data_IF_725170310681
#
_entry.id   IF_725170310681
#
_cell.length_a   1.000
_cell.length_b   1.000
_cell.length_c   1.000
_cell.angle_alpha   90.00
_cell.angle_beta   90.00
_cell.angle_gamma   90.00
#
_symmetry.space_group_name_H-M   'P 1'
#
loop_
_entity.id
_entity.type
_entity.pdbx_description
1 polymer ?
#
# COMPACT_ATOMS: atom_id res chain seq x y z
N UNK A 1 -17.84 -68.71 -3.18
CA UNK A 1 -18.72 -68.67 -2.69
C UNK A 1 -17.34 -67.50 -1.78
N UNK A 2 -17.53 -66.49 -1.41
CA UNK A 2 -17.63 -65.41 -1.80
C UNK A 2 -16.86 -64.08 -2.42
N UNK A 3 -17.69 -63.46 -3.29
CA UNK A 3 -17.20 -62.37 -3.91
C UNK A 3 -17.56 -60.83 -2.62
N UNK A 4 -16.61 -60.09 -3.17
CA UNK A 4 -16.86 -58.57 -2.22
C UNK A 4 -16.11 -58.54 -0.93
N UNK A 5 -14.60 -57.62 -1.49
CA UNK A 5 -14.50 -56.25 -0.77
C UNK A 5 -13.16 -55.97 -1.50
N UNK A 6 -13.16 -55.25 -2.21
CA UNK A 6 -12.53 -53.88 -2.91
C UNK A 6 -12.82 -52.51 -3.51
N UNK A 7 -13.41 -52.00 -2.39
CA UNK A 7 -14.06 -50.71 -2.09
C UNK A 7 -13.36 -49.99 -0.89
N UNK A 8 -12.50 -48.81 -1.21
CA UNK A 8 -12.17 -47.87 0.16
C UNK A 8 -10.56 -47.90 0.78
N UNK A 9 -9.89 -48.12 -0.24
CA UNK A 9 -8.09 -47.69 -0.04
C UNK A 9 -8.24 -46.60 -1.11
N UNK A 10 -8.76 -45.45 0.03
CA UNK A 10 -8.17 -43.72 -0.84
C UNK A 10 -6.83 -43.73 -0.55
N UNK A 11 -5.58 -43.22 -0.79
CA UNK A 11 -4.71 -42.89 -0.29
C UNK A 11 -4.49 -41.71 0.48
N UNK A 12 -4.61 -41.48 1.44
CA UNK A 12 -4.50 -40.63 2.38
C UNK A 12 -3.06 -39.16 1.57
N UNK A 13 -4.23 -38.29 0.90
CA UNK A 13 -3.28 -37.20 0.43
C UNK A 13 -2.47 -36.83 1.22
N UNK A 14 -1.68 -37.10 1.44
CA UNK A 14 -0.15 -36.76 2.68
C UNK A 14 -0.09 -34.97 2.29
N UNK A 15 -0.94 -34.35 3.69
CA UNK A 15 -0.53 -32.88 3.13
C UNK A 15 1.21 -32.69 3.13
N UNK A 16 1.26 -31.81 2.20
CA UNK A 16 3.17 -31.27 1.96
C UNK A 16 3.89 -31.13 3.54
N UNK A 17 4.72 -31.56 4.00
CA UNK A 17 5.28 -31.17 5.26
C UNK A 17 5.84 -30.02 5.63
N UNK A 18 5.73 -29.51 6.72
CA UNK A 18 5.67 -28.23 7.05
C UNK A 18 7.16 -27.39 6.55
N UNK A 19 7.22 -26.52 5.88
CA UNK A 19 8.46 -25.92 4.93
C UNK A 19 9.56 -25.86 5.62
N UNK A 20 11.12 -26.33 5.32
CA UNK A 20 12.14 -26.14 6.24
C UNK A 20 12.14 -25.14 6.36
N UNK A 21 12.75 -25.20 8.04
CA UNK A 21 13.49 -24.20 9.30
C UNK A 21 12.81 -22.71 8.66
N UNK A 22 12.22 -21.75 9.01
CA UNK A 22 12.20 -20.40 9.19
C UNK A 22 12.87 -20.06 10.29
N UNK A 23 14.18 -19.85 10.10
CA UNK A 23 15.14 -19.29 10.68
C UNK A 23 14.19 -18.33 12.10
N UNK A 24 14.45 -18.69 12.84
CA UNK A 24 13.90 -18.42 13.95
C UNK A 24 14.72 -16.71 14.29
N UNK A 25 13.89 -15.46 13.45
CA UNK A 25 14.44 -14.40 13.12
C UNK A 25 14.44 -13.81 14.60
N UNK A 26 16.00 -13.18 15.16
CA UNK A 26 16.85 -13.47 16.49
C UNK A 26 15.66 -11.86 16.81
N UNK A 27 15.59 -12.32 17.95
CA UNK A 27 15.04 -11.19 18.65
C UNK A 27 15.66 -9.36 18.39
N UNK A 28 14.61 -8.32 18.26
CA UNK A 28 15.66 -7.06 17.45
C UNK A 28 16.47 -6.52 18.58
N UNK A 29 17.44 -6.31 18.43
CA UNK A 29 18.36 -5.87 19.03
C UNK A 29 17.47 -4.62 19.83
N UNK A 30 18.13 -4.20 21.02
CA UNK A 30 17.63 -2.86 21.74
C UNK A 30 18.24 -1.76 20.65
N UNK A 31 17.47 -0.90 20.08
CA UNK A 31 18.68 0.28 19.32
C UNK A 31 18.62 1.14 20.30
N UNK A 32 19.44 1.94 20.57
CA UNK A 32 19.90 2.82 21.09
C UNK A 32 19.22 4.15 20.25
N UNK A 33 18.30 4.88 21.27
CA UNK A 33 17.76 6.16 20.31
C UNK A 33 18.48 6.87 19.73
N UNK A 34 18.35 6.83 18.55
CA UNK A 34 18.69 8.21 17.23
C UNK A 34 19.59 9.12 17.81
N UNK A 35 20.62 9.53 17.75
CA UNK A 35 21.25 10.84 17.88
C UNK A 35 21.42 11.76 17.62
N UNK A 36 20.16 12.23 15.87
CA UNK A 36 19.99 13.39 15.47
C UNK A 36 19.62 14.38 15.62
N UNK A 37 19.89 14.97 15.58
CA UNK A 37 19.07 16.41 15.56
C UNK A 37 20.37 17.35 15.11
N UNK A 38 20.66 17.38 13.57
CA UNK A 38 21.43 18.09 13.22
C UNK A 38 22.69 17.56 13.27
N UNK A 39 22.97 16.42 13.82
CA UNK A 39 24.37 15.70 14.67
C UNK A 39 24.85 14.53 13.53
N UNK A 40 25.75 15.05 13.20
CA UNK A 40 26.55 14.24 12.52
C UNK A 40 27.08 12.74 13.28
N UNK A 41 26.95 11.57 12.35
CA UNK A 41 28.22 10.57 12.79
C UNK A 41 29.20 11.07 12.12
N UNK A 42 30.82 10.96 13.12
CA UNK A 42 31.80 11.06 13.08
C UNK A 42 32.68 10.95 11.63
N UNK A 43 31.89 9.89 11.06
CA UNK A 43 32.20 9.25 9.50
C UNK A 43 30.86 8.52 8.53
N UNK A 44 30.97 8.71 7.76
CA UNK A 44 29.95 7.96 6.50
C UNK A 44 30.10 6.22 6.86
N UNK A 45 29.03 5.58 7.18
CA UNK A 45 29.21 4.20 7.21
C UNK A 45 29.84 3.58 6.12
N UNK A 46 30.61 2.29 6.38
CA UNK A 46 31.86 1.75 5.57
C UNK A 46 30.90 -0.08 5.63
N UNK A 47 31.31 -0.71 4.32
CA UNK A 47 31.21 -1.93 4.65
C UNK A 47 30.33 -2.51 3.45
N UNK A 48 29.84 -3.86 3.68
CA UNK A 48 28.48 -4.16 3.04
C UNK A 48 27.20 -4.51 3.56
N UNK A 49 26.23 -3.72 3.18
CA UNK A 49 24.93 -3.61 4.05
C UNK A 49 24.01 -5.07 3.09
N UNK A 50 22.93 -5.06 4.09
CA UNK A 50 21.52 -5.35 3.22
C UNK A 50 21.47 -5.09 1.99
N UNK A 51 21.12 -3.64 2.94
CA UNK A 51 19.94 -2.74 2.23
C UNK A 51 20.34 -1.49 3.03
N UNK A 52 19.85 -0.16 2.39
CA UNK A 52 20.49 1.03 3.29
C UNK A 52 18.96 1.62 3.01
N UNK A 53 18.50 2.41 3.89
CA UNK A 53 17.17 3.32 3.94
C UNK A 53 17.95 4.69 3.85
N UNK A 54 16.98 5.63 2.73
CA UNK A 54 17.36 6.76 2.90
C UNK A 54 16.16 7.67 2.83
N UNK A 55 16.32 9.13 3.47
CA UNK A 55 15.62 9.58 3.29
C UNK A 55 16.06 11.47 3.37
N UNK A 56 15.35 12.19 3.45
CA UNK A 56 15.54 13.57 2.67
C UNK A 56 14.74 14.73 3.33
N UNK A 57 15.18 15.61 3.59
CA UNK A 57 14.29 16.48 4.20
C UNK A 57 14.43 18.27 2.99
N UNK A 58 13.83 18.60 2.70
CA UNK A 58 13.69 19.31 1.62
C UNK A 58 13.75 21.47 2.50
N UNK A 59 14.06 22.41 1.97
CA UNK A 59 14.20 23.22 2.25
C UNK A 59 12.84 24.41 2.15
N UNK A 60 12.59 24.08 0.94
CA UNK A 60 10.87 24.96 0.50
C UNK A 60 10.08 23.47 -0.28
N UNK A 61 8.82 23.72 -1.21
CA UNK A 61 8.25 23.28 -1.77
C UNK A 61 9.14 22.41 -3.39
N UNK A 62 10.25 22.86 -3.41
CA UNK A 62 10.72 22.71 -5.04
C UNK A 62 11.38 21.32 -4.15
N UNK A 63 10.97 20.10 -4.63
CA UNK A 63 11.54 18.76 -4.76
C UNK A 63 13.14 18.90 -4.49
N UNK A 64 14.15 19.97 -5.22
CA UNK A 64 15.49 19.65 -5.79
C UNK A 64 16.17 20.60 -4.49
N UNK A 65 15.56 20.94 -3.46
CA UNK A 65 15.63 21.37 -2.15
C UNK A 65 16.16 21.23 -1.31
N UNK A 66 17.00 19.92 -1.10
CA UNK A 66 17.71 18.99 -0.28
C UNK A 66 18.32 19.85 0.70
N UNK A 67 17.81 19.67 2.36
CA UNK A 67 18.80 20.41 3.11
C UNK A 67 19.32 19.65 4.30
N UNK A 68 19.38 18.40 4.47
CA UNK A 68 19.27 16.84 5.22
C UNK A 68 19.10 15.99 4.05
N UNK A 69 20.15 14.75 4.59
CA UNK A 69 20.23 13.51 3.57
C UNK A 69 20.28 12.65 5.09
N UNK A 70 19.85 11.65 5.03
CA UNK A 70 19.51 10.94 6.35
C UNK A 70 19.44 9.41 5.41
N UNK A 71 20.58 8.46 6.15
CA UNK A 71 20.87 6.78 6.19
C UNK A 71 20.56 6.31 7.08
N UNK A 72 19.84 4.55 6.95
CA UNK A 72 20.20 3.74 7.85
C UNK A 72 20.34 2.47 7.03
N UNK A 73 22.34 1.93 7.24
CA UNK A 73 22.70 1.07 7.20
C UNK A 73 22.13 0.06 7.84
N UNK A 74 21.93 -1.33 6.97
CA UNK A 74 21.32 -2.60 7.88
C UNK A 74 22.26 -3.81 7.78
N UNK A 75 22.96 -4.32 8.86
CA UNK A 75 23.98 -5.40 8.52
C UNK A 75 23.72 -6.42 8.21
N UNK A 76 24.23 -7.66 8.69
CA UNK A 76 24.13 -9.03 7.95
C UNK A 76 23.88 -9.52 9.50
N UNK A 77 23.69 -8.76 10.40
CA UNK A 77 22.97 -9.11 11.82
C UNK A 77 21.60 -8.49 12.27
N UNK A 78 21.01 -7.68 11.58
CA UNK A 78 20.24 -6.67 11.16
C UNK A 78 20.74 -5.76 12.20
N UNK A 79 21.50 -5.20 13.01
CA UNK A 79 21.61 -3.94 13.01
C UNK A 79 21.88 -2.71 11.75
N UNK A 80 21.32 -1.56 12.61
CA UNK A 80 21.10 -0.21 11.95
C UNK A 80 21.82 0.39 12.23
N UNK A 81 23.32 0.90 11.66
CA UNK A 81 24.03 1.88 11.71
C UNK A 81 23.62 3.08 11.10
N UNK A 82 23.37 4.77 11.85
CA UNK A 82 22.57 5.78 11.08
C UNK A 82 23.56 6.62 10.76
N UNK A 83 23.23 7.33 9.73
CA UNK A 83 24.42 8.48 9.52
C UNK A 83 23.58 9.71 8.75
N UNK A 84 23.33 10.97 9.22
CA UNK A 84 23.20 12.10 8.71
C UNK A 84 24.15 13.42 8.30
N UNK A 85 23.73 13.92 7.35
CA UNK A 85 24.22 15.12 6.95
C UNK A 85 23.21 16.37 6.35
N UNK A 86 23.65 17.67 6.85
CA UNK A 86 23.06 18.80 6.19
C UNK A 86 23.73 18.94 5.03
N UNK A 87 22.68 19.69 3.86
CA UNK A 87 23.16 20.19 2.64
C UNK A 87 23.17 21.61 2.40
N UNK A 88 23.56 22.03 1.99
CA UNK A 88 22.98 23.24 1.57
C UNK A 88 22.29 23.09 0.30
N UNK A 89 20.98 24.01 0.20
CA UNK A 89 20.59 23.56 -1.35
C UNK A 89 20.63 24.76 -1.77
N UNK A 90 21.45 25.74 -1.48
CA UNK A 90 21.53 27.87 -2.35
C UNK A 90 19.96 28.00 -2.73
N UNK A 91 19.07 27.69 -2.42
CA UNK A 91 17.83 27.85 -1.98
C UNK A 91 17.48 29.21 -0.40
N UNK A 92 16.02 29.16 -0.94
CA UNK A 92 15.16 30.07 -0.07
C UNK A 92 14.57 28.89 0.72
N UNK A 93 14.38 29.20 2.15
CA UNK A 93 13.73 28.25 3.16
C UNK A 93 12.51 28.57 3.61
N UNK A 94 11.56 28.06 3.02
CA UNK A 94 10.22 28.17 4.01
C UNK A 94 9.82 28.04 4.96
N UNK A 95 8.88 28.75 5.62
CA UNK A 95 8.73 28.51 6.49
C UNK A 95 7.73 27.45 7.83
N UNK A 96 7.33 27.20 6.63
CA UNK A 96 6.62 25.41 6.49
C UNK A 96 7.80 24.33 7.01
N UNK A 97 7.99 24.51 6.05
CA UNK A 97 9.66 23.28 5.96
C UNK A 97 10.53 23.50 7.79
N UNK A 98 10.96 24.86 7.80
CA UNK A 98 11.37 24.79 8.62
C UNK A 98 10.58 24.07 10.40
N UNK A 99 9.36 25.26 9.89
CA UNK A 99 8.37 24.52 11.38
C UNK A 99 8.55 22.99 10.96
N UNK A 100 8.37 22.40 10.15
CA UNK A 100 8.57 20.66 9.81
C UNK A 100 9.55 19.68 10.50
N UNK A 101 11.30 20.23 10.02
CA UNK A 101 12.14 19.56 10.82
C UNK A 101 12.93 20.63 11.20
N UNK A 102 13.14 21.90 11.91
CA UNK A 102 13.86 22.57 12.50
C UNK A 102 15.09 22.92 11.56
N UNK A 103 15.41 22.35 10.57
CA UNK A 103 16.71 23.16 9.87
C UNK A 103 16.33 24.47 9.28
N UNK A 104 16.88 25.51 9.61
CA UNK A 104 17.23 27.00 9.06
C UNK A 104 18.31 27.37 7.91
N UNK A 105 18.44 28.08 7.10
CA UNK A 105 19.27 28.40 6.57
C UNK A 105 20.98 28.74 7.28
N UNK A 106 21.30 28.98 8.54
CA UNK A 106 21.94 29.29 9.36
C UNK A 106 22.71 27.67 9.74
N UNK A 107 22.16 26.75 9.69
CA UNK A 107 22.58 25.51 9.91
C UNK A 107 23.24 25.09 8.87
N UNK A 108 22.68 25.48 7.45
CA UNK A 108 23.49 24.71 6.39
C UNK A 108 24.48 25.55 5.80
N UNK A 109 24.69 26.51 6.05
CA UNK A 109 25.76 27.61 5.33
C UNK A 109 27.02 26.99 5.02
N UNK A 110 27.38 26.52 6.28
CA UNK A 110 28.98 26.19 6.03
C UNK A 110 28.95 23.88 5.51
N UNK A 111 27.56 23.69 5.09
CA UNK A 111 27.24 22.65 4.55
C UNK A 111 28.02 22.52 3.03
N UNK A 112 28.26 20.73 2.82
CA UNK A 112 28.74 21.00 1.51
C UNK A 112 26.96 20.95 0.36
N UNK A 113 27.45 21.33 -0.80
CA UNK A 113 26.72 21.74 -1.56
C UNK A 113 26.01 20.29 -2.18
N UNK A 114 24.64 19.68 -2.65
CA UNK A 114 24.16 18.49 -2.98
C UNK A 114 25.16 17.81 -4.03
N UNK A 115 25.71 18.31 -5.09
CA UNK A 115 26.40 17.65 -5.42
C UNK A 115 27.96 16.82 -4.47
N UNK A 116 28.55 17.85 -3.92
CA UNK A 116 29.64 17.31 -2.70
C UNK A 116 29.03 16.64 -2.44
N UNK A 117 27.50 16.01 -1.55
CA UNK A 117 26.84 15.62 -0.87
C UNK A 117 26.51 14.41 -1.08
N UNK A 118 26.37 14.34 -2.49
CA UNK A 118 25.75 13.16 -3.00
C UNK A 118 27.30 12.36 -3.61
N UNK A 119 28.30 12.98 -4.25
CA UNK A 119 29.52 12.68 -4.72
C UNK A 119 30.30 11.22 -2.76
N UNK A 120 30.24 12.11 -2.01
CA UNK A 120 30.37 11.45 -0.74
C UNK A 120 29.79 10.52 -0.28
N UNK A 121 28.56 10.29 -0.80
CA UNK A 121 27.97 9.15 -0.37
C UNK A 121 27.92 7.95 -1.69
N UNK A 122 28.00 7.92 -2.90
CA UNK A 122 27.72 7.23 -3.55
C UNK A 122 28.88 6.32 -3.56
N UNK A 123 29.89 6.21 -3.36
CA UNK A 123 30.97 4.61 -2.96
C UNK A 123 30.26 3.71 -1.78
N UNK A 124 29.17 4.18 -1.05
CA UNK A 124 28.41 3.65 0.11
C UNK A 124 26.97 3.00 -0.49
N UNK A 125 26.23 4.18 -1.45
CA UNK A 125 24.63 3.89 -1.91
C UNK A 125 24.43 2.70 -3.40
N UNK A 126 26.00 2.88 -4.44
CA UNK A 126 26.01 2.77 -5.41
C UNK A 126 25.56 1.04 -5.26
N UNK A 127 26.66 0.10 -4.40
CA UNK A 127 26.43 -1.25 -4.80
C UNK A 127 25.42 -1.97 -3.66
N UNK A 128 24.23 -0.62 -3.10
CA UNK A 128 23.56 -1.44 -2.15
C UNK A 128 22.04 -0.98 -2.59
N UNK A 129 20.73 -1.79 -2.46
CA UNK A 129 19.32 -1.63 -2.46
C UNK A 129 19.28 -0.37 -1.79
N UNK A 130 18.58 0.50 -2.58
CA UNK A 130 17.75 1.74 -1.65
C UNK A 130 16.60 1.55 -1.07
N UNK A 131 16.22 1.60 0.33
CA UNK A 131 14.99 1.90 0.69
C UNK A 131 14.56 3.10 1.22
N UNK A 132 13.01 3.42 0.29
CA UNK A 132 12.48 4.71 0.82
C UNK A 132 11.44 4.70 1.63
N UNK A 133 10.72 5.89 2.22
CA UNK A 133 9.52 5.34 2.58
C UNK A 133 8.31 6.36 1.70
N UNK A 134 8.01 5.80 0.48
CA UNK A 134 6.89 6.29 -0.23
C UNK A 134 7.80 6.74 -1.65
N UNK A 135 7.85 7.77 -2.60
CA UNK A 135 8.86 7.72 -3.37
C UNK A 135 9.15 9.09 -3.23
N UNK A 136 8.79 9.94 -2.62
CA UNK A 136 9.51 11.56 -2.46
C UNK A 136 10.74 11.25 -2.44
N UNK A 137 11.82 10.79 -1.95
CA UNK A 137 13.01 10.72 -1.71
C UNK A 137 14.20 10.41 -3.44
N UNK A 138 13.67 9.28 -3.61
CA UNK A 138 14.15 9.32 -4.85
C UNK A 138 13.80 10.84 -6.22
N UNK A 139 12.54 11.29 -6.36
CA UNK A 139 12.00 12.26 -6.76
C UNK A 139 12.79 13.58 -6.51
N UNK A 140 13.37 13.84 -5.04
CA UNK A 140 13.77 14.58 -4.59
C UNK A 140 15.54 14.43 -5.00
N UNK A 141 15.87 13.44 -4.74
CA UNK A 141 17.24 13.18 -5.14
C UNK A 141 17.28 13.32 -7.27
N UNK A 142 16.31 12.87 -7.71
CA UNK A 142 16.03 12.99 -9.27
C UNK A 142 16.36 14.56 -9.64
N UNK A 143 15.58 15.46 -9.08
CA UNK A 143 15.18 16.50 -9.26
C UNK A 143 16.33 17.17 -9.26
N UNK A 144 17.29 17.34 -7.76
CA UNK A 144 18.26 17.62 -7.55
C UNK A 144 19.31 17.24 -7.99
N UNK A 145 19.54 16.00 -8.74
CA UNK A 145 20.84 15.73 -9.81
C UNK A 145 20.32 16.77 -10.82
N UNK A 146 18.93 16.64 -11.60
CA UNK A 146 19.03 17.12 -12.99
C UNK A 146 19.30 19.16 -12.47
N UNK A 147 18.64 19.36 -11.44
CA UNK A 147 18.79 20.95 -10.80
C UNK A 147 20.63 21.30 -11.28
N UNK A 148 21.34 20.40 -10.77
CA UNK A 148 22.62 20.51 -10.87
C UNK A 148 23.29 20.26 -12.15
N UNK A 149 22.71 19.70 -13.20
CA UNK A 149 23.28 18.75 -14.10
C UNK A 149 23.91 17.42 -14.27
N UNK A 150 23.82 16.72 -13.15
CA UNK A 150 24.30 15.72 -12.98
C UNK A 150 23.00 14.70 -13.28
N UNK A 151 24.09 13.16 -14.22
CA UNK A 151 22.66 12.36 -14.32
C UNK A 151 22.51 11.61 -12.93
N UNK A 152 21.53 11.23 -13.56
CA UNK A 152 20.67 10.41 -12.25
C UNK A 152 21.26 8.67 -12.18
N UNK A 153 21.63 8.82 -10.80
CA UNK A 153 22.93 7.28 -10.32
C UNK A 153 21.25 6.24 -11.07
N UNK A 154 21.61 5.07 -11.51
CA UNK A 154 20.15 4.15 -11.56
C UNK A 154 20.75 3.38 -10.83
N UNK A 155 20.27 3.62 -9.10
CA UNK A 155 20.13 2.84 -8.08
C UNK A 155 19.02 2.29 -8.46
N UNK A 156 19.07 1.00 -7.49
CA UNK A 156 17.79 0.36 -7.27
C UNK A 156 17.07 0.41 -5.40
N UNK A 157 15.91 0.75 -6.15
CA UNK A 157 15.27 1.74 -5.12
C UNK A 157 14.11 0.54 -4.93
N UNK A 158 13.93 0.38 -3.19
CA UNK A 158 12.34 -0.43 -2.81
C UNK A 158 11.71 0.87 -2.37
N UNK A 159 10.68 0.09 -1.82
CA UNK A 159 9.30 1.36 -1.39
C UNK A 159 8.91 0.58 -0.22
N UNK A 160 9.62 0.95 0.81
CA UNK A 160 8.29 0.33 2.30
C UNK A 160 7.32 0.67 2.37
N UNK A 161 6.71 1.66 1.91
CA UNK A 161 4.97 1.49 1.93
C UNK A 161 4.58 0.16 1.12
N UNK A 162 5.43 0.02 0.11
CA UNK A 162 4.70 -1.07 -0.92
C UNK A 162 5.04 -2.27 0.48
N UNK A 163 6.20 -2.44 0.96
CA UNK A 163 6.10 -3.70 1.65
C UNK A 163 5.50 -3.58 3.01
N UNK A 164 5.14 -2.64 3.60
CA UNK A 164 4.29 -2.59 4.82
C UNK A 164 2.88 -2.88 4.51
N UNK A 165 2.26 -2.45 3.14
CA UNK A 165 1.23 -2.69 2.61
C UNK A 165 1.20 -4.49 2.66
N UNK A 166 1.77 -4.80 2.43
CA UNK A 166 1.83 -6.25 2.27
C UNK A 166 1.65 -6.92 3.49
N UNK A 167 2.84 -6.57 4.55
CA UNK A 167 2.81 -7.21 5.83
C UNK A 167 1.58 -6.78 6.55
N UNK A 168 0.95 -5.55 6.60
CA UNK A 168 0.14 -5.14 7.75
C UNK A 168 -1.24 -4.63 6.81
N UNK A 169 -2.32 -5.42 5.66
CA UNK A 169 -2.99 -5.21 4.88
C UNK A 169 -4.22 -4.14 5.32
N UNK A 170 -4.24 -4.97 6.66
CA UNK A 170 -5.22 -4.08 7.95
C UNK A 170 -5.57 -2.67 8.04
N UNK A 171 -4.02 -2.37 7.77
CA UNK A 171 -3.68 -0.36 7.90
C UNK A 171 -4.53 -0.09 6.68
N UNK A 172 -5.11 -0.54 6.02
CA UNK A 172 -5.64 -0.34 4.62
C UNK A 172 -7.30 0.74 5.27
N UNK A 173 -7.31 1.69 5.66
CA UNK A 173 -8.35 2.51 5.89
C UNK A 173 -8.37 2.91 7.47
N UNK A 174 -7.48 2.41 7.98
CA UNK A 174 -7.28 2.31 9.28
C UNK A 174 -5.84 3.46 9.75
N UNK A 175 -5.80 4.55 9.34
CA UNK A 175 -4.73 5.50 9.43
C UNK A 175 -3.48 5.45 8.09
N UNK A 176 -3.68 3.99 7.57
CA UNK A 176 -2.76 3.96 6.28
C UNK A 176 -1.32 3.16 6.51
N UNK A 177 0.00 3.63 5.99
CA UNK A 177 1.00 2.98 5.84
C UNK A 177 2.14 4.41 6.08
N UNK A 178 1.87 5.15 6.24
CA UNK A 178 2.66 6.16 6.49
C UNK A 178 3.10 5.72 7.98
N UNK A 179 4.60 6.62 7.77
CA UNK A 179 5.42 6.11 9.04
C UNK A 179 5.09 6.63 10.38
N UNK A 180 4.19 7.62 10.45
CA UNK A 180 3.59 8.23 11.88
C UNK A 180 2.47 7.06 11.80
N UNK A 181 1.94 6.78 11.46
CA UNK A 181 1.08 5.48 11.83
C UNK A 181 1.71 4.01 11.85
N UNK A 182 2.72 3.91 11.08
CA UNK A 182 3.28 2.54 11.66
C UNK A 182 4.28 2.63 12.84
N UNK A 183 4.64 4.14 12.92
CA UNK A 183 5.28 4.02 14.50
C UNK A 183 4.20 3.65 15.55
N UNK A 184 3.03 4.47 15.28
CA UNK A 184 1.88 3.51 16.53
C UNK A 184 1.66 2.41 16.59
N UNK A 185 1.51 1.40 15.25
CA UNK A 185 1.69 0.09 14.98
C UNK A 185 2.94 -1.00 15.39
N UNK A 186 3.70 -0.23 15.18
CA UNK A 186 5.37 -1.13 15.39
C UNK A 186 5.75 -0.78 16.74
N UNK A 187 5.28 0.38 17.33
CA UNK A 187 5.84 1.09 18.81
C UNK A 187 7.05 1.81 18.25
N UNK A 188 7.47 1.93 17.48
CA UNK A 188 9.03 2.37 16.98
C UNK A 188 9.06 3.86 18.01
N UNK A 189 10.18 4.30 17.88
CA UNK A 189 10.99 5.28 18.97
C UNK A 189 12.09 6.01 18.25
N UNK A 190 11.18 7.08 17.14
CA UNK A 190 12.12 7.99 16.58
C UNK A 190 11.46 9.44 16.74
N UNK A 191 12.07 10.32 16.62
CA UNK A 191 11.74 11.88 15.78
C UNK A 191 11.00 12.23 14.62
N UNK A 192 10.00 12.26 14.65
CA UNK A 192 9.43 12.40 12.92
C UNK A 192 10.12 13.57 12.02
N UNK A 193 10.80 14.00 11.17
CA UNK A 193 11.30 15.05 10.53
C UNK A 193 12.47 15.41 10.94
N UNK A 194 13.43 14.18 10.80
CA UNK A 194 14.80 14.35 10.76
C UNK A 194 15.48 12.85 9.73
N UNK A 195 15.57 13.57 9.16
CA UNK A 195 16.18 12.56 7.77
C UNK A 195 16.48 11.00 8.25
N UNK A 196 18.19 11.48 9.27
CA UNK A 196 18.17 10.08 9.53
C UNK A 196 17.47 8.99 10.34
N UNK A 197 16.35 9.80 11.26
CA UNK A 197 15.58 9.05 12.29
C UNK A 197 14.64 8.40 11.41
N UNK A 198 13.90 8.68 10.19
CA UNK A 198 13.14 8.23 9.56
C UNK A 198 13.73 7.33 8.16
N UNK A 199 15.02 7.66 7.96
CA UNK A 199 15.87 6.76 7.15
C UNK A 199 16.00 5.38 8.07
N UNK A 200 15.96 5.74 9.32
CA UNK A 200 15.89 4.32 10.91
C UNK A 200 14.63 3.55 10.45
N UNK A 201 13.55 4.70 10.73
CA UNK A 201 12.00 4.11 11.19
C UNK A 201 11.73 3.03 9.40
N UNK A 202 12.57 3.57 8.48
CA UNK A 202 12.25 2.88 7.23
C UNK A 202 12.84 1.53 6.79
N UNK A 203 13.67 1.57 7.68
CA UNK A 203 14.44 0.28 7.85
C UNK A 203 13.84 -0.83 8.88
N UNK A 204 13.44 -0.47 9.77
CA UNK A 204 13.17 -0.89 11.02
C UNK A 204 11.40 -1.68 10.67
N UNK A 205 11.04 -0.82 9.42
CA UNK A 205 9.48 -0.96 8.86
C UNK A 205 9.89 -2.44 8.32
N UNK A 206 10.59 -2.60 7.52
CA UNK A 206 11.67 -3.88 6.61
C UNK A 206 11.42 -4.85 7.23
N UNK A 207 12.45 -4.46 8.52
CA UNK A 207 12.90 -5.45 9.55
C UNK A 207 11.59 -6.78 9.65
N UNK A 208 10.80 -5.25 10.52
CA UNK A 208 9.32 -5.73 11.06
C UNK A 208 8.69 -6.73 9.78
N UNK A 209 8.81 -6.35 8.69
CA UNK A 209 7.95 -6.45 7.56
C UNK A 209 9.01 -8.18 7.54
N UNK A 210 9.96 -8.33 7.46
CA UNK A 210 10.74 -9.36 7.47
C UNK A 210 9.72 -10.71 8.22
N UNK A 211 9.65 -10.38 9.51
CA UNK A 211 9.52 -11.17 10.67
C UNK A 211 7.90 -11.39 11.05
N UNK A 212 7.04 -10.49 10.57
CA UNK A 212 5.47 -10.65 9.91
C UNK A 212 5.50 -11.60 8.83
N UNK A 213 5.85 -11.65 7.66
CA UNK A 213 5.83 -12.61 6.97
C UNK A 213 6.90 -13.62 6.91
N UNK A 214 7.78 -13.75 7.20
CA UNK A 214 9.09 -14.88 7.83
C UNK A 214 9.68 -14.81 6.24
N UNK A 215 10.21 -13.85 5.46
CA UNK A 215 10.61 -13.42 4.34
C UNK A 215 11.41 -13.20 4.55
N UNK A 216 13.00 -12.69 3.52
CA UNK A 216 13.89 -11.90 3.59
C UNK A 216 13.95 -10.33 2.70
N UNK A 217 14.52 -9.90 3.06
CA UNK A 217 14.28 -8.84 1.85
C UNK A 217 14.18 -8.70 0.83
N UNK A 218 14.95 -9.71 0.08
CA UNK A 218 15.08 -9.94 -1.55
C UNK A 218 13.91 -10.25 -1.61
N UNK A 219 13.05 -11.38 -0.89
CA UNK A 219 11.58 -11.90 -0.93
C UNK A 219 10.60 -11.25 -1.18
N UNK A 220 10.83 -10.19 -0.44
CA UNK A 220 9.95 -8.95 -0.35
C UNK A 220 9.63 -7.86 -1.54
N UNK A 221 11.10 -7.99 -2.39
CA UNK A 221 11.06 -7.23 -3.33
C UNK A 221 10.42 -7.99 -4.65
N UNK A 222 10.23 -9.38 -4.40
CA UNK A 222 9.63 -10.03 -5.66
C UNK A 222 7.82 -9.74 -5.85
N UNK A 223 7.84 -9.39 -7.21
CA UNK A 223 6.79 -9.19 -7.55
C UNK A 223 5.23 -10.00 -6.64
N UNK A 224 4.20 -9.91 -6.09
CA UNK A 224 3.71 -10.55 -5.69
C UNK A 224 2.88 -11.20 -6.94
N UNK A 225 2.08 -12.80 -7.12
CA UNK A 225 1.36 -12.79 -7.89
C UNK A 225 0.26 -12.02 -7.73
N UNK A 226 -0.29 -11.00 -8.65
CA UNK A 226 -1.50 -10.47 -8.93
C UNK A 226 -2.26 -11.04 -8.15
N UNK A 227 -3.52 -10.78 -7.04
CA UNK A 227 -4.40 -10.93 -6.78
C UNK A 227 -5.48 -10.63 -8.00
N UNK A 228 -5.41 -11.94 -8.94
CA UNK A 228 -5.71 -11.30 -9.59
C UNK A 228 -7.28 -10.73 -9.45
N UNK A 229 -7.47 -9.23 -8.84
CA UNK A 229 -8.93 -8.20 -9.10
C UNK A 229 -9.38 -9.17 -9.97
N UNK A 230 -10.96 -9.76 -9.81
CA UNK A 230 -11.71 -10.51 -9.84
C UNK A 230 -11.93 -9.86 -11.42
N UNK A 231 -11.62 -10.06 -12.56
CA UNK A 231 -11.78 -9.19 -13.85
C UNK A 231 -12.81 -8.24 -13.75
N UNK A 232 -12.71 -7.04 -14.26
CA UNK A 232 -13.60 -6.02 -13.98
C UNK A 232 -14.69 -6.45 -14.44
N UNK A 233 -15.28 -7.11 -13.68
CA UNK A 233 -16.87 -7.76 -14.34
C UNK A 233 -17.64 -6.77 -14.96
N UNK A 234 -17.79 -6.46 -16.43
CA UNK A 234 -18.83 -5.98 -16.94
C UNK A 234 -19.93 -7.20 -17.90
N UNK A 235 -20.91 -7.15 -17.26
CA UNK A 235 -22.24 -7.72 -18.07
C UNK A 235 -23.30 -7.17 -18.30
N UNK A 236 -23.65 -7.60 -19.70
CA UNK A 236 -24.51 -7.03 -20.51
C UNK A 236 -26.19 -7.79 -19.76
N UNK A 237 -26.69 -7.00 -19.10
CA UNK A 237 -28.15 -7.26 -18.77
C UNK A 237 -28.80 -8.19 -19.56
N UNK A 238 -29.72 -9.01 -19.28
CA UNK A 238 -30.41 -9.73 -20.11
C UNK A 238 -31.72 -8.61 -20.78
N UNK A 239 -32.58 -8.35 -21.45
CA UNK A 239 -33.62 -7.48 -22.18
C UNK A 239 -34.42 -7.77 -21.83
N UNK A 240 -34.97 -8.92 -21.57
CA UNK A 240 -35.91 -9.59 -21.21
C UNK A 240 -36.39 -9.53 -19.50
N UNK A 241 -35.20 -9.24 -18.81
CA UNK A 241 -35.45 -9.33 -16.85
C UNK A 241 -35.85 -8.50 -16.63
N UNK A 242 -36.49 -8.28 -15.45
CA UNK A 242 -37.54 -7.71 -15.13
C UNK A 242 -36.64 -6.21 -14.74
N UNK A 243 -35.46 -5.80 -14.15
CA UNK A 243 -34.64 -5.00 -14.21
C UNK A 243 -34.08 -4.38 -15.44
N UNK A 244 -33.99 -4.51 -16.43
CA UNK A 244 -33.72 -4.06 -17.75
C UNK A 244 -33.74 -2.50 -17.99
N UNK A 245 -32.80 -2.42 -18.38
CA UNK A 245 -32.09 -0.46 -18.26
C UNK A 245 -31.39 -0.20 -16.97
N UNK A 246 -31.38 -1.14 -15.79
CA UNK A 246 -30.85 -0.68 -14.67
C UNK A 246 -29.37 -1.53 -15.09
N UNK A 247 -28.44 -0.26 -13.84
CA UNK A 247 -26.91 -0.47 -14.36
C UNK A 247 -26.54 -0.33 -12.43
N UNK A 248 -26.12 -1.20 -12.24
CA UNK A 248 -25.41 -1.85 -11.30
C UNK A 248 -23.86 -1.81 -11.29
N UNK A 249 -23.62 -1.35 -9.91
CA UNK A 249 -21.84 -1.32 -9.65
C UNK A 249 -21.66 -2.39 -8.47
N UNK A 250 -20.59 -2.91 -8.26
CA UNK A 250 -20.42 -3.81 -7.03
C UNK A 250 -18.95 -2.58 -6.11
N UNK A 251 -19.24 -2.85 -5.13
CA UNK A 251 -18.04 -2.41 -4.28
C UNK A 251 -17.85 -2.84 -3.07
N UNK A 252 -16.87 -2.50 -2.05
CA UNK A 252 -16.69 -3.37 -0.55
C UNK A 252 -16.41 -4.97 -0.82
N UNK A 253 -16.21 -5.53 0.52
CA UNK A 253 -16.23 -7.68 0.11
C UNK A 253 -17.79 -7.77 0.70
N UNK A 254 -18.25 -8.20 -0.45
CA UNK A 254 -19.28 -9.14 -1.04
C UNK A 254 -19.17 -10.78 0.06
N UNK A 255 -20.06 -11.33 0.74
CA UNK A 255 -20.51 -12.48 1.14
C UNK A 255 -20.01 -13.96 -0.46
N UNK A 256 -20.83 -13.30 -1.17
CA UNK A 256 -20.62 -14.06 -2.48
C UNK A 256 -19.84 -13.68 -3.58
N UNK A 257 -19.30 -14.17 -4.45
CA UNK A 257 -18.64 -14.25 -5.44
C UNK A 257 -18.90 -12.96 -6.37
N UNK A 258 -17.10 -11.87 -6.78
CA UNK A 258 -18.27 -10.54 -7.49
C UNK A 258 -18.61 -11.10 -8.70
N UNK A 259 -18.21 -12.61 -9.41
CA UNK A 259 -19.01 -13.05 -10.64
C UNK A 259 -20.33 -13.30 -10.51
N UNK A 260 -20.73 -14.10 -9.09
CA UNK A 260 -21.70 -14.99 -9.11
C UNK A 260 -22.68 -12.94 -8.36
N UNK A 261 -22.57 -12.57 -8.02
CA UNK A 261 -23.16 -11.36 -8.06
C UNK A 261 -23.68 -10.33 -9.34
N UNK A 262 -22.22 -10.68 -10.49
CA UNK A 262 -22.65 -10.04 -11.75
C UNK A 262 -23.74 -10.94 -12.39
N UNK A 263 -23.41 -12.12 -12.58
CA UNK A 263 -23.88 -13.28 -13.05
C UNK A 263 -25.56 -12.76 -12.70
N UNK A 264 -25.99 -12.79 -11.73
CA UNK A 264 -27.67 -13.03 -11.06
C UNK A 264 -27.87 -11.26 -11.57
N UNK A 265 -27.31 -9.97 -11.44
CA UNK A 265 -27.73 -9.02 -11.36
C UNK A 265 -27.46 -9.25 -13.22
N UNK A 266 -27.24 -9.53 -13.97
CA UNK A 266 -27.33 -9.59 -15.73
C UNK A 266 -28.08 -10.98 -15.67
N UNK A 267 -28.91 -11.55 -15.41
CA UNK A 267 -29.87 -12.65 -15.16
C UNK A 267 -31.51 -12.14 -15.09
N UNK A 268 -31.25 -11.00 -14.34
CA UNK A 268 -32.43 -10.04 -13.54
C UNK A 268 -32.46 -9.11 -14.76
N UNK A 269 -31.54 -8.75 -15.62
CA UNK A 269 -31.44 -7.77 -16.49
C UNK A 269 -30.75 -6.25 -16.31
N UNK A 270 -30.29 -6.40 -14.96
CA UNK A 270 -29.21 -5.03 -14.53
C UNK A 270 -27.64 -5.13 -15.38
N UNK A 271 -27.72 -3.80 -16.05
CA UNK A 271 -26.03 -3.81 -16.85
C UNK A 271 -25.17 -3.76 -15.84
N UNK A 272 -24.26 -4.64 -15.79
CA UNK A 272 -23.01 -4.29 -14.67
C UNK A 272 -21.84 -3.35 -15.11
N UNK A 273 -21.37 -2.91 -14.24
CA UNK A 273 -20.21 -1.86 -14.49
C UNK A 273 -19.11 -1.92 -13.67
N UNK A 274 -17.60 -1.57 -14.10
CA UNK A 274 -17.04 -1.76 -13.13
C UNK A 274 -16.27 -0.29 -12.45
N UNK A 275 -17.22 0.73 -12.86
CA UNK A 275 -17.12 1.88 -11.95
C UNK A 275 -18.47 2.66 -12.09
N UNK A 276 -18.52 3.91 -11.01
CA UNK A 276 -20.00 4.53 -10.94
C UNK A 276 -19.86 5.65 -12.19
N UNK A 277 -20.70 5.66 -13.20
CA UNK A 277 -20.96 6.67 -13.83
C UNK A 277 -22.83 7.67 -13.86
N UNK A 278 -22.65 8.59 -14.64
CA UNK A 278 -24.09 8.85 -14.91
C UNK A 278 -24.99 8.23 -14.69
N UNK A 279 -25.02 6.96 -15.82
CA UNK A 279 -26.08 5.63 -15.78
C UNK A 279 -26.22 4.83 -14.75
N UNK A 280 -25.11 4.87 -13.94
CA UNK A 280 -25.56 3.76 -12.51
C UNK A 280 -26.72 4.11 -11.64
N UNK A 281 -27.34 2.98 -11.51
CA UNK A 281 -28.75 3.14 -11.27
C UNK A 281 -28.83 2.12 -9.72
N UNK A 282 -27.86 1.26 -9.58
CA UNK A 282 -28.07 0.84 -8.40
C UNK A 282 -25.72 0.90 -7.63
N UNK A 283 -25.70 1.17 -6.67
CA UNK A 283 -24.35 1.13 -6.25
C UNK A 283 -24.62 -0.50 -4.63
N UNK A 284 -23.76 -1.42 -5.17
CA UNK A 284 -24.56 -2.24 -4.24
C UNK A 284 -22.81 -2.47 -3.21
N UNK A 285 -23.38 -2.35 -1.70
CA UNK A 285 -22.06 -2.23 -0.89
C UNK A 285 -21.95 -3.50 -0.31
N UNK A 286 -20.54 -4.60 0.07
CA UNK A 286 -20.77 -5.28 1.51
C UNK A 286 -21.20 -5.24 2.32
N UNK A 287 -22.45 -6.02 3.07
CA UNK A 287 -23.03 -5.61 4.55
C UNK A 287 -22.05 -5.14 5.36
N UNK A 288 -20.98 -6.07 5.37
CA UNK A 288 -20.38 -5.61 6.74
C UNK A 288 -19.27 -4.17 6.71
N UNK A 289 -19.77 -3.57 4.90
CA UNK A 289 -19.04 -2.47 4.54
C UNK A 289 -19.97 -0.97 5.27
N UNK A 290 -21.13 -1.68 5.09
CA UNK A 290 -22.18 -0.95 5.69
C UNK A 290 -22.01 -0.52 7.17
N UNK A 291 -22.08 -1.50 7.75
CA UNK A 291 -22.08 -1.27 9.12
C UNK A 291 -21.21 -0.75 10.34
N UNK A 292 -19.67 -0.54 9.34
CA UNK A 292 -18.54 0.14 9.68
C UNK A 292 -18.25 1.57 9.34
N UNK A 293 -19.39 1.89 7.86
CA UNK A 293 -19.28 2.93 7.83
C UNK A 293 -19.94 4.19 8.33
N UNK A 294 -20.16 4.08 9.84
CA UNK A 294 -21.13 4.94 10.24
C UNK A 294 -20.13 6.02 10.69
N UNK A 295 -18.76 6.04 10.17
CA UNK A 295 -17.71 6.85 10.53
C UNK A 295 -16.53 7.12 9.91
N UNK A 296 -15.99 6.32 9.27
CA UNK A 296 -14.58 6.04 8.21
C UNK A 296 -14.44 5.14 7.35
N UNK A 297 -13.94 5.59 6.07
CA UNK A 297 -13.48 4.61 4.40
C UNK A 297 -14.46 4.29 4.08
N UNK A 298 -15.38 4.77 3.05
CA UNK A 298 -15.86 4.97 2.39
C UNK A 298 -14.90 4.66 0.91
N UNK A 299 -15.54 3.75 0.07
CA UNK A 299 -14.97 3.31 -1.12
C UNK A 299 -14.71 4.34 -1.68
N UNK A 300 -13.60 4.62 -2.74
CA UNK A 300 -14.24 5.58 -3.85
C UNK A 300 -15.12 5.63 -4.54
N UNK A 301 -15.65 4.34 -5.01
CA UNK A 301 -16.98 4.20 -5.71
C UNK A 301 -17.60 4.84 -4.86
N UNK A 302 -18.17 4.32 -3.49
CA UNK A 302 -18.92 4.77 -2.74
C UNK A 302 -19.36 6.59 -2.51
N UNK A 303 -17.98 7.25 -2.30
CA UNK A 303 -18.10 8.17 -2.13
C UNK A 303 -18.62 8.93 -3.47
N UNK A 304 -18.14 8.59 -4.34
CA UNK A 304 -18.97 9.43 -6.20
C UNK A 304 -19.97 8.86 -5.80
N UNK A 305 -20.45 7.77 -5.74
CA UNK A 305 -22.13 7.25 -5.71
C UNK A 305 -22.83 8.15 -4.81
N UNK A 306 -22.66 8.30 -3.44
CA UNK A 306 -22.81 9.73 -2.86
C UNK A 306 -23.27 11.10 -3.26
N UNK A 307 -21.49 11.88 -4.02
CA UNK A 307 -21.70 12.84 -4.29
C UNK A 307 -22.72 12.83 -5.97
N UNK A 308 -23.09 12.02 -7.01
CA UNK A 308 -23.58 12.28 -7.78
C UNK A 308 -25.39 12.01 -7.28
N UNK A 309 -25.51 11.29 -6.19
CA UNK A 309 -27.00 11.07 -5.73
C UNK A 309 -27.07 12.47 -5.15
N UNK A 310 -26.21 13.22 -4.19
CA UNK A 310 -26.86 14.31 -3.79
C UNK A 310 -26.89 15.76 -4.86
N UNK A 311 -26.08 15.51 -5.73
CA UNK A 311 -26.05 16.24 -7.70
C UNK A 311 -27.55 15.73 -7.79
N UNK A 312 -28.42 15.04 -7.28
CA UNK A 312 -29.88 14.73 -7.80
C UNK A 312 -29.66 13.37 -8.79
N UNK A 313 -28.91 12.74 -8.75
CA UNK A 313 -29.05 11.55 -9.59
C UNK A 313 -29.40 10.49 -9.14
N UNK A 314 -30.28 9.64 -9.84
CA UNK A 314 -31.21 8.46 -8.86
C UNK A 314 -30.54 7.40 -8.66
N UNK A 315 -29.32 7.44 -7.87
CA UNK A 315 -28.58 6.40 -7.15
C UNK A 315 -29.21 5.78 -6.34
N UNK A 316 -29.14 4.72 -6.09
CA UNK A 316 -29.57 4.02 -5.03
C UNK A 316 -28.68 2.88 -4.37
N UNK A 317 -27.83 3.11 -3.10
CA UNK A 317 -27.08 2.44 -2.71
C UNK A 317 -27.61 1.42 -1.60
N UNK A 318 -27.18 0.41 -1.85
CA UNK A 318 -27.78 -0.54 -0.85
C UNK A 318 -26.78 -1.72 -0.58
N UNK A 319 -27.53 -2.43 0.41
CA UNK A 319 -26.47 -3.35 0.65
C UNK A 319 -26.68 -4.97 0.25
N UNK A 320 -25.83 -5.56 0.34
CA UNK A 320 -25.54 -7.20 -0.29
C UNK A 320 -27.07 -7.38 -0.65
N UNK A 321 -27.39 -7.97 0.95
CA UNK A 321 -28.32 -8.41 1.42
C UNK A 321 -29.88 -8.12 0.84
N UNK A 322 -29.30 -6.54 0.98
CA UNK A 322 -30.94 -5.93 0.36
C UNK A 322 -30.71 -6.19 -1.40
N UNK A 323 -29.43 -6.43 -1.99
CA UNK A 323 -29.40 -6.51 -3.84
C UNK A 323 -29.86 -8.49 -3.88
N UNK A 324 -29.51 -9.00 -3.29
CA UNK A 324 -30.24 -10.36 -3.00
C UNK A 324 -31.73 -10.40 -2.76
N UNK A 325 -32.48 -9.64 -2.35
CA UNK A 325 -33.56 -9.44 -2.33
C UNK A 325 -34.24 -9.28 -3.51
N UNK A 326 -33.73 -7.87 -3.83
CA UNK A 326 -33.95 -7.45 -5.28
C UNK A 326 -33.96 -8.42 -6.39
N UNK A 327 -32.74 -8.98 -6.58
CA UNK A 327 -32.79 -9.94 -7.69
C UNK A 327 -34.08 -11.38 -7.41
N UNK A 328 -33.59 -11.82 -6.16
CA UNK A 328 -34.54 -13.16 -6.19
C UNK A 328 -36.31 -12.72 -6.18
N UNK A 329 -36.45 -11.56 -5.99
CA UNK A 329 -38.24 -11.04 -6.17
C UNK A 329 -38.19 -11.44 -7.61
N UNK A 330 -37.51 -10.66 -8.45
CA UNK A 330 -37.49 -10.88 -9.60
C UNK A 330 -37.96 -12.24 -10.34
N UNK A 331 -36.90 -12.78 -10.37
CA UNK A 331 -36.92 -14.30 -10.70
C UNK A 331 -38.20 -15.02 -10.23
N UNK A 332 -39.39 -14.67 -8.96
CA UNK A 332 -40.33 -15.32 -8.88
C UNK A 332 -41.25 -14.71 -9.53
N UNK A 333 -41.29 -13.53 -10.06
CA UNK A 333 -42.41 -12.84 -11.34
C UNK A 333 -42.10 -13.38 -12.11
N UNK A 334 -40.62 -13.71 -12.50
CA UNK A 334 -41.01 -13.90 -14.41
C UNK A 334 -41.26 -15.80 -14.23
N UNK A 335 -40.94 -16.20 -13.54
CA UNK A 335 -41.89 -17.91 -13.49
C UNK A 335 -43.18 -18.12 -13.40
N UNK A 336 -43.99 -17.20 -12.79
CA UNK A 336 -45.28 -16.66 -12.72
C UNK A 336 -46.01 -16.09 -14.19
N UNK A 337 -45.44 -15.93 -14.87
CA UNK A 337 -45.65 -15.25 -16.28
C UNK A 337 -44.98 -16.28 -16.96
N UNK A 338 -44.60 -17.24 -16.75
CA UNK A 338 -44.08 -18.07 -18.22
C UNK A 338 -45.63 -19.08 -17.98
N UNK A 339 -46.16 -19.48 -16.63
CA UNK A 339 -46.66 -20.65 -16.26
C UNK A 339 -48.12 -20.07 -16.81
N UNK A 340 -48.69 -18.62 -16.80
CA UNK A 340 -49.93 -18.32 -17.41
C UNK A 340 -49.93 -18.38 -18.90
N UNK A 341 -48.68 -18.25 -19.75
CA UNK A 341 -48.63 -18.55 -20.71
C UNK A 341 -48.72 -19.92 -21.79
N UNK A 342 -48.96 -20.77 -21.05
CA UNK A 342 -49.02 -22.03 -21.47
C UNK A 342 -49.96 -22.93 -21.04
N UNK A 343 -51.29 -22.39 -20.12
CA UNK A 343 -52.85 -22.30 -20.15
C UNK A 343 -53.46 -22.46 -20.90
#
# INVERSE_FOLDING_TARGET
MSVFNWLFDRPSLKHPDPRPDAKRLAPMPAHAPGRSRFGHADSIPSGRFRFIAIDVETACSDAASICQIGIACVDQGDRIETFSMLVNPRMRFDPFNIRLHGIRPDHVEDAPCFTDAIEMLMPLLDPHHLVQHSNFDRQAITAACRGCGRDVPNWRWADSVTIARRAWPDLKGNGGHGLANLKKRLKLDFHHHDAGEDARAAAMVVLHAERQLGLLFEDLLKPQPRKTFAAKVTLKGDPAGALAGSVVVFTGALRMSRTEAATRAAQAGMCVRAGVTKQTTHLVVGDHDLSVLAGHDKSNKHRKAEEMRDAGHPIRIIGESAFQALVAKEDSISRRTTDQTIG
#
